data_IF_251302992342
#
_entry.id   IF_251302992342
#
_cell.length_a   1.000
_cell.length_b   1.000
_cell.length_c   1.000
_cell.angle_alpha   90.00
_cell.angle_beta   90.00
_cell.angle_gamma   90.00
#
_symmetry.space_group_name_H-M   'P 1'
#
loop_
_entity.id
_entity.type
_entity.pdbx_description
1 polymer ?
#
# COMPACT_ATOMS: atom_id res chain seq x y z
N UNK A 1 90.56 -48.51 -60.20
CA UNK A 1 90.74 -48.54 -58.24
C UNK A 1 89.37 -48.64 -58.17
N UNK A 2 88.64 -49.26 -57.85
CA UNK A 2 87.76 -49.17 -57.51
C UNK A 2 87.56 -47.87 -55.90
N UNK A 3 86.79 -46.84 -56.25
CA UNK A 3 86.93 -45.90 -55.19
C UNK A 3 86.37 -46.30 -53.71
N UNK A 4 85.97 -46.96 -53.67
CA UNK A 4 85.29 -47.67 -52.60
C UNK A 4 86.82 -48.65 -51.75
N UNK A 5 87.94 -49.16 -52.17
CA UNK A 5 89.27 -49.02 -51.81
C UNK A 5 90.09 -47.80 -51.59
N UNK A 6 89.96 -47.22 -51.98
CA UNK A 6 90.85 -45.68 -51.02
C UNK A 6 90.51 -45.13 -50.35
N UNK A 7 88.91 -45.43 -50.43
CA UNK A 7 88.18 -44.39 -49.22
C UNK A 7 88.24 -45.26 -47.98
N UNK A 8 88.21 -46.97 -48.18
CA UNK A 8 88.10 -47.68 -47.25
C UNK A 8 89.65 -47.75 -46.52
N UNK A 9 90.90 -47.35 -47.65
CA UNK A 9 92.32 -47.52 -46.77
C UNK A 9 92.19 -45.73 -45.54
N UNK A 10 91.84 -44.85 -46.16
CA UNK A 10 91.87 -43.44 -45.98
C UNK A 10 90.77 -43.56 -44.41
N UNK A 11 89.66 -44.21 -44.72
CA UNK A 11 89.01 -44.19 -43.54
C UNK A 11 89.96 -45.24 -42.32
N UNK A 12 90.47 -46.20 -42.33
CA UNK A 12 91.43 -47.24 -41.88
C UNK A 12 92.95 -46.75 -40.58
N UNK A 13 93.37 -45.63 -42.12
CA UNK A 13 94.88 -45.06 -41.89
C UNK A 13 94.28 -43.92 -40.87
N UNK A 14 93.17 -43.14 -40.48
CA UNK A 14 92.82 -41.89 -40.28
C UNK A 14 91.81 -41.70 -38.97
N UNK A 15 90.97 -43.18 -39.52
CA UNK A 15 89.71 -43.22 -38.67
C UNK A 15 90.53 -43.17 -36.74
N UNK A 16 91.17 -44.19 -36.78
CA UNK A 16 91.58 -44.35 -34.76
C UNK A 16 91.94 -42.84 -33.86
N UNK A 17 92.74 -42.16 -34.89
CA UNK A 17 93.05 -41.26 -34.41
C UNK A 17 92.24 -39.69 -34.28
N UNK A 18 91.17 -39.46 -35.68
CA UNK A 18 89.85 -38.60 -35.44
C UNK A 18 88.88 -39.79 -34.18
N UNK A 19 89.09 -40.36 -33.93
CA UNK A 19 88.49 -41.19 -32.45
C UNK A 19 88.80 -40.96 -31.60
N UNK A 20 90.01 -40.67 -31.58
CA UNK A 20 90.89 -40.41 -29.96
C UNK A 20 90.98 -38.56 -29.88
N UNK A 21 91.26 -37.79 -31.07
CA UNK A 21 90.98 -36.52 -31.00
C UNK A 21 89.21 -36.25 -30.51
N UNK A 22 88.02 -36.74 -31.38
CA UNK A 22 86.81 -36.94 -30.71
C UNK A 22 86.58 -37.05 -29.45
N UNK A 23 87.23 -38.12 -28.84
CA UNK A 23 86.96 -38.43 -27.54
C UNK A 23 88.12 -37.91 -25.94
N UNK A 24 88.82 -37.25 -26.65
CA UNK A 24 89.48 -36.26 -25.95
C UNK A 24 88.99 -34.46 -25.97
N UNK A 25 88.29 -34.27 -26.85
CA UNK A 25 87.10 -33.24 -27.15
C UNK A 25 86.36 -33.04 -26.27
N UNK A 26 85.69 -34.08 -26.13
CA UNK A 26 84.53 -34.90 -25.51
C UNK A 26 84.62 -35.06 -24.10
N UNK A 27 86.11 -35.75 -23.56
CA UNK A 27 86.63 -35.52 -22.13
C UNK A 27 86.75 -33.97 -21.59
N UNK A 28 87.53 -33.35 -22.37
CA UNK A 28 87.55 -31.86 -22.27
C UNK A 28 86.33 -30.56 -21.96
N UNK A 29 85.52 -31.21 -22.78
CA UNK A 29 84.09 -30.30 -22.54
C UNK A 29 83.31 -30.97 -21.37
N UNK A 30 83.29 -32.08 -21.24
CA UNK A 30 83.06 -33.07 -19.79
C UNK A 30 83.40 -32.61 -18.55
N UNK A 31 84.69 -32.44 -18.39
CA UNK A 31 85.29 -31.68 -17.31
C UNK A 31 85.43 -30.49 -17.47
N UNK A 32 85.09 -29.38 -18.54
CA UNK A 32 85.19 -28.10 -18.86
C UNK A 32 83.21 -27.45 -17.79
N UNK A 33 82.33 -28.96 -18.68
CA UNK A 33 81.05 -28.54 -18.09
C UNK A 33 80.92 -28.90 -16.39
N UNK A 34 81.67 -29.71 -16.07
CA UNK A 34 81.62 -30.24 -14.57
C UNK A 34 82.13 -29.29 -13.56
N UNK A 35 83.15 -29.06 -14.43
CA UNK A 35 83.69 -27.63 -12.79
C UNK A 35 83.05 -26.31 -13.13
N UNK A 36 82.58 -25.87 -14.40
CA UNK A 36 81.25 -24.78 -14.45
C UNK A 36 80.14 -25.14 -13.52
N UNK A 37 79.87 -26.06 -13.52
CA UNK A 37 78.25 -26.82 -13.10
C UNK A 37 78.77 -26.57 -11.49
N UNK A 38 80.06 -27.07 -11.21
CA UNK A 38 79.89 -26.97 -9.42
C UNK A 38 80.19 -25.61 -8.61
N UNK A 39 81.72 -24.86 -9.76
CA UNK A 39 80.97 -23.26 -9.27
C UNK A 39 79.73 -22.49 -9.28
N UNK A 40 78.91 -22.96 -10.31
CA UNK A 40 77.28 -22.36 -10.26
C UNK A 40 76.55 -22.96 -9.18
N UNK A 41 77.37 -24.14 -8.92
CA UNK A 41 76.35 -25.04 -7.64
C UNK A 41 76.29 -24.12 -6.63
N UNK A 42 77.70 -23.51 -6.11
CA UNK A 42 78.33 -23.39 -4.95
C UNK A 42 77.82 -21.97 -5.13
N UNK A 43 77.50 -21.11 -6.18
CA UNK A 43 77.44 -19.42 -6.17
C UNK A 43 75.89 -19.53 -5.97
N UNK A 44 74.84 -20.51 -6.10
CA UNK A 44 73.79 -20.75 -5.90
C UNK A 44 73.32 -20.88 -4.59
N UNK A 45 74.49 -21.77 -3.85
CA UNK A 45 74.11 -22.10 -2.15
C UNK A 45 74.50 -21.01 -1.52
N UNK A 46 75.73 -20.46 -1.42
CA UNK A 46 75.82 -18.84 -1.38
C UNK A 46 74.51 -17.92 -0.94
N UNK A 47 73.85 -17.84 -2.36
CA UNK A 47 73.16 -16.54 -2.45
C UNK A 47 71.63 -17.31 -1.93
N UNK A 48 71.45 -18.38 -2.08
CA UNK A 48 70.56 -19.34 -0.85
C UNK A 48 70.47 -18.68 0.26
N UNK A 49 71.85 -18.86 0.92
CA UNK A 49 71.78 -18.84 2.30
C UNK A 49 71.97 -17.65 2.33
N UNK A 50 72.37 -16.18 1.62
CA UNK A 50 72.08 -15.16 2.11
C UNK A 50 70.79 -15.01 1.62
N UNK A 51 69.84 -15.34 1.16
CA UNK A 51 68.51 -15.06 1.07
C UNK A 51 67.54 -15.90 1.84
N UNK A 52 67.85 -16.48 2.50
CA UNK A 52 67.38 -16.88 3.56
C UNK A 52 67.22 -16.37 4.94
N UNK A 53 69.25 -15.70 5.09
CA UNK A 53 69.22 -14.83 6.27
C UNK A 53 68.21 -13.57 6.29
N UNK A 54 67.99 -12.70 5.13
CA UNK A 54 67.43 -11.85 4.67
C UNK A 54 65.51 -12.10 4.82
N UNK A 55 65.21 -13.27 4.72
CA UNK A 55 64.29 -13.64 4.76
C UNK A 55 63.75 -14.22 6.62
N UNK A 56 65.11 -14.60 6.89
CA UNK A 56 64.59 -14.56 8.76
C UNK A 56 64.55 -13.27 9.21
N UNK A 57 65.27 -12.35 9.22
CA UNK A 57 65.44 -11.25 9.65
C UNK A 57 64.19 -10.38 8.96
N UNK A 58 63.66 -10.17 7.93
CA UNK A 58 62.56 -9.59 7.62
C UNK A 58 61.19 -10.02 8.50
N UNK A 59 61.32 -11.77 8.55
CA UNK A 59 60.32 -12.90 9.23
C UNK A 59 60.18 -11.83 10.67
N UNK A 60 61.28 -11.61 11.90
CA UNK A 60 61.30 -11.49 12.96
C UNK A 60 60.47 -10.00 13.24
N UNK A 61 61.51 -9.18 11.56
CA UNK A 61 60.51 -7.39 12.12
C UNK A 61 58.92 -7.43 12.28
N UNK A 62 58.69 -8.46 10.81
CA UNK A 62 57.30 -8.33 10.42
C UNK A 62 56.12 -8.73 11.89
N UNK A 63 56.98 -10.02 12.77
CA UNK A 63 56.42 -10.41 13.80
C UNK A 63 55.80 -9.27 15.07
N UNK A 64 57.23 -8.78 14.89
CA UNK A 64 57.73 -7.45 15.91
C UNK A 64 55.98 -6.49 15.71
N UNK A 65 55.85 -5.92 14.32
CA UNK A 65 55.30 -5.19 14.00
C UNK A 65 53.86 -5.63 14.13
N UNK A 66 53.55 -6.76 13.69
CA UNK A 66 52.18 -7.68 14.45
C UNK A 66 52.07 -7.20 15.75
N UNK A 67 52.62 -8.28 16.79
CA UNK A 67 53.04 -7.54 18.17
C UNK A 67 52.29 -6.32 18.49
N UNK A 68 52.81 -4.94 17.82
CA UNK A 68 52.84 -4.17 18.34
C UNK A 68 51.23 -3.27 17.93
N UNK A 69 51.16 -3.93 17.17
CA UNK A 69 49.71 -3.50 16.31
C UNK A 69 48.36 -4.13 16.94
N UNK A 70 48.73 -5.57 17.04
CA UNK A 70 48.11 -6.15 18.36
C UNK A 70 47.97 -5.24 19.92
N UNK A 71 48.98 -5.10 20.34
CA UNK A 71 48.64 -4.24 21.76
C UNK A 71 48.07 -2.74 21.27
N UNK A 72 48.10 -2.08 20.17
CA UNK A 72 47.58 -1.06 19.99
C UNK A 72 45.83 -1.51 19.94
N UNK A 73 45.57 -2.38 18.76
CA UNK A 73 44.29 -2.44 18.85
C UNK A 73 43.50 -3.12 19.61
N UNK A 74 44.06 -3.72 20.76
CA UNK A 74 43.82 -4.10 22.38
C UNK A 74 43.64 -2.76 22.85
N UNK A 75 44.69 -1.80 23.14
CA UNK A 75 44.12 -0.61 23.73
C UNK A 75 43.11 0.23 23.61
N UNK A 76 42.92 0.11 21.77
CA UNK A 76 41.53 1.36 21.42
C UNK A 76 40.43 0.31 21.55
N UNK A 77 40.38 -0.95 22.01
CA UNK A 77 38.88 -1.56 22.27
C UNK A 77 38.43 -1.32 23.75
N UNK A 78 39.50 -1.51 24.83
CA UNK A 78 39.15 -0.91 25.74
C UNK A 78 39.05 -0.15 26.07
N UNK A 79 39.13 1.11 25.56
CA UNK A 79 39.25 2.55 24.96
C UNK A 79 37.89 2.85 24.86
N UNK A 80 37.31 2.31 23.74
CA UNK A 80 35.79 1.55 22.90
C UNK A 80 34.77 1.53 23.89
N UNK A 81 35.25 0.32 24.27
CA UNK A 81 34.13 -0.28 25.77
C UNK A 81 34.17 0.62 27.21
N UNK A 82 35.32 1.21 27.00
CA UNK A 82 34.75 2.46 28.57
C UNK A 82 33.93 3.68 28.17
N UNK A 83 34.22 4.29 27.36
CA UNK A 83 33.47 4.87 26.45
C UNK A 83 32.04 4.65 26.11
N UNK A 84 31.76 3.27 25.49
CA UNK A 84 30.07 2.73 25.54
C UNK A 84 29.43 2.40 26.68
N UNK A 85 30.16 1.72 28.11
CA UNK A 85 29.92 1.99 29.06
C UNK A 85 29.48 3.37 29.65
N UNK A 86 29.72 4.62 29.50
CA UNK A 86 30.25 5.81 30.21
C UNK A 86 28.94 5.95 29.16
N UNK A 87 28.78 6.16 27.77
CA UNK A 87 27.70 6.64 27.28
C UNK A 87 25.98 5.93 27.56
N UNK A 88 26.16 4.75 28.02
CA UNK A 88 24.96 3.85 28.33
C UNK A 88 24.86 4.16 29.75
N UNK A 89 25.72 4.85 30.67
CA UNK A 89 24.82 5.56 31.89
C UNK A 89 24.83 6.69 32.06
N UNK A 90 25.42 7.33 30.95
CA UNK A 90 24.28 8.63 30.58
C UNK A 90 23.29 8.77 29.88
N UNK A 91 22.76 7.49 29.09
CA UNK A 91 21.12 7.29 28.39
C UNK A 91 20.47 6.72 29.40
N UNK A 92 21.35 6.41 30.34
CA UNK A 92 20.03 5.48 31.72
C UNK A 92 19.81 6.73 32.62
N UNK A 93 20.33 7.03 32.79
CA UNK A 93 19.84 8.41 33.20
C UNK A 93 19.25 9.63 32.92
N UNK A 94 19.74 10.00 31.20
CA UNK A 94 18.59 10.49 30.78
C UNK A 94 17.28 10.08 30.72
N UNK A 95 16.76 8.66 30.25
CA UNK A 95 15.90 8.18 30.03
C UNK A 95 15.23 7.98 31.12
N UNK A 96 15.69 7.91 32.76
CA UNK A 96 14.90 7.70 33.78
C UNK A 96 14.12 9.37 33.83
N UNK A 97 14.99 10.26 33.85
CA UNK A 97 14.43 11.45 33.72
C UNK A 97 13.26 12.35 32.69
N UNK A 98 13.63 11.38 31.18
CA UNK A 98 12.51 11.75 30.27
C UNK A 98 11.25 10.61 30.87
N UNK A 99 11.13 9.99 31.33
CA UNK A 99 9.90 8.57 31.69
C UNK A 99 9.98 9.83 33.03
N UNK A 100 10.18 10.33 33.69
CA UNK A 100 9.63 10.93 35.06
C UNK A 100 8.63 12.54 34.39
N UNK A 101 9.45 13.08 33.72
CA UNK A 101 9.11 14.31 32.74
C UNK A 101 8.25 13.92 31.74
N UNK A 102 7.66 12.59 31.21
CA UNK A 102 6.70 11.97 30.35
C UNK A 102 5.52 11.27 30.90
N UNK A 103 5.63 11.21 32.57
CA UNK A 103 4.51 10.57 33.28
C UNK A 103 3.47 12.06 33.92
N UNK A 104 4.35 13.11 33.74
CA UNK A 104 3.69 14.41 34.09
C UNK A 104 2.73 14.91 32.80
N UNK A 105 3.40 14.75 31.35
CA UNK A 105 2.80 15.21 30.45
C UNK A 105 1.93 14.01 29.91
N UNK A 106 1.88 12.97 29.87
CA UNK A 106 0.93 11.84 29.45
C UNK A 106 -0.37 11.90 31.06
N UNK A 107 -0.76 12.55 32.09
CA UNK A 107 -1.68 12.60 32.43
C UNK A 107 -2.51 14.42 31.59
N UNK A 108 -1.70 14.77 31.19
CA UNK A 108 -1.95 16.51 30.45
C UNK A 108 -2.56 15.84 29.27
N UNK A 109 -1.80 14.67 28.40
CA UNK A 109 -2.41 15.07 27.49
C UNK A 109 -3.89 13.63 27.18
N UNK A 110 -3.66 13.26 28.53
CA UNK A 110 -5.12 12.55 28.14
C UNK A 110 -6.34 13.42 28.83
N UNK A 111 -5.85 14.09 29.56
CA UNK A 111 -7.13 15.38 29.91
C UNK A 111 -7.03 16.47 28.78
N UNK A 112 -6.41 16.47 27.86
CA UNK A 112 -6.34 17.30 26.69
C UNK A 112 -7.46 16.31 25.63
N UNK A 113 -6.84 14.91 25.18
CA UNK A 113 -7.39 14.29 24.65
C UNK A 113 -9.13 14.37 24.64
N UNK A 114 -9.07 13.59 25.89
CA UNK A 114 -10.69 13.65 26.40
C UNK A 114 -11.56 14.86 26.10
N UNK A 115 -10.48 15.96 26.24
CA UNK A 115 -11.70 17.05 26.10
C UNK A 115 -11.78 17.83 24.24
N UNK A 116 -10.74 17.51 23.77
CA UNK A 116 -10.87 17.28 22.29
C UNK A 116 -11.93 16.28 21.83
N UNK A 117 -11.77 15.43 22.33
CA UNK A 117 -13.31 14.23 21.89
C UNK A 117 -14.22 14.65 22.73
N UNK A 118 -14.52 15.07 23.63
CA UNK A 118 -16.05 15.82 24.18
C UNK A 118 -16.31 17.16 23.31
N UNK A 119 -15.27 17.91 22.54
CA UNK A 119 -15.33 19.24 21.64
C UNK A 119 -15.91 18.56 20.42
N UNK A 120 -15.17 17.64 19.96
CA UNK A 120 -15.92 17.08 18.58
C UNK A 120 -17.19 16.45 18.28
N UNK A 121 -17.77 15.72 20.05
CA UNK A 121 -19.27 15.16 20.12
C UNK A 121 -20.01 16.14 20.15
N UNK A 122 -19.20 17.44 21.13
CA UNK A 122 -20.53 18.57 21.04
C UNK A 122 -20.70 19.35 19.77
N UNK A 123 -19.33 19.30 18.81
CA UNK A 123 -19.81 19.91 17.39
C UNK A 123 -20.81 19.20 17.01
N UNK A 124 -20.20 17.56 16.51
CA UNK A 124 -20.96 16.89 16.30
C UNK A 124 -22.52 17.15 16.52
N UNK A 125 -23.03 17.13 17.72
CA UNK A 125 -24.18 17.61 18.56
C UNK A 125 -25.12 18.49 18.17
N UNK A 126 -24.43 19.94 17.83
CA UNK A 126 -24.38 20.82 18.03
C UNK A 126 -25.20 20.90 16.20
N UNK A 127 -23.99 20.51 15.62
CA UNK A 127 -24.32 20.20 13.99
C UNK A 127 -26.35 19.30 13.73
N UNK A 128 -25.76 18.13 14.63
CA UNK A 128 -27.15 17.33 14.09
C UNK A 128 -28.77 18.76 14.81
N UNK A 129 -28.46 19.03 15.93
CA UNK A 129 -29.52 20.57 16.40
C UNK A 129 -30.15 20.89 15.14
N UNK A 130 -28.68 21.92 15.06
CA UNK A 130 -29.48 22.64 14.10
C UNK A 130 -29.62 22.14 12.21
N UNK A 131 -29.26 20.51 11.71
CA UNK A 131 -29.83 19.89 11.02
C UNK A 131 -31.03 19.23 11.55
N UNK A 132 -31.80 19.12 12.57
CA UNK A 132 -32.76 18.55 12.93
C UNK A 132 -34.04 19.85 12.66
N UNK A 133 -33.34 21.41 13.58
CA UNK A 133 -33.98 22.72 13.29
C UNK A 133 -34.36 23.04 11.96
N UNK A 134 -33.56 22.90 11.10
CA UNK A 134 -33.64 23.10 9.63
C UNK A 134 -34.93 22.43 9.15
N UNK A 135 -34.47 20.95 9.10
CA UNK A 135 -36.11 19.78 9.00
C UNK A 135 -36.87 20.07 9.33
N UNK A 136 -37.53 20.45 10.87
CA UNK A 136 -38.67 21.00 11.50
C UNK A 136 -39.17 21.84 10.63
N UNK A 137 -38.39 23.28 10.12
CA UNK A 137 -38.74 23.65 9.11
C UNK A 137 -39.34 23.89 7.77
N UNK A 138 -38.64 22.48 7.36
CA UNK A 138 -38.67 22.13 6.11
C UNK A 138 -40.19 21.30 5.72
N UNK A 139 -40.55 20.56 7.59
CA UNK A 139 -41.71 19.42 7.04
C UNK A 139 -42.64 20.88 7.17
N UNK A 140 -42.43 21.98 7.86
CA UNK A 140 -43.55 22.53 7.99
C UNK A 140 -44.21 23.32 6.55
N UNK A 141 -43.47 23.86 5.76
CA UNK A 141 -42.96 24.32 4.83
C UNK A 141 -43.37 23.22 3.17
N UNK A 142 -43.19 22.13 3.71
CA UNK A 142 -43.82 20.96 2.73
C UNK A 142 -44.94 20.77 2.76
N UNK A 143 -45.75 20.55 4.18
CA UNK A 143 -47.11 21.03 4.36
C UNK A 143 -47.60 21.68 3.56
N UNK A 144 -47.17 23.30 3.92
CA UNK A 144 -48.34 23.97 3.19
C UNK A 144 -47.84 24.56 2.01
N UNK A 145 -46.98 23.45 0.94
CA UNK A 145 -46.49 23.61 -0.30
C UNK A 145 -47.41 23.23 -1.19
N UNK A 146 -47.74 24.08 -2.02
CA UNK A 146 -47.99 23.13 -3.78
C UNK A 146 -47.85 23.14 -4.57
N UNK A 147 -47.61 21.48 -4.96
CA UNK A 147 -46.38 21.27 -5.80
C UNK A 147 -47.06 21.03 -7.09
N UNK A 148 -46.87 22.37 -8.08
CA UNK A 148 -47.65 22.27 -9.34
C UNK A 148 -46.74 21.28 -10.29
N UNK A 149 -45.94 20.96 -10.25
CA UNK A 149 -45.01 20.15 -11.29
C UNK A 149 -44.25 19.45 -10.56
N UNK A 150 -43.44 18.27 -11.72
CA UNK A 150 -42.41 17.12 -11.25
C UNK A 150 -41.00 18.06 -10.63
N UNK A 151 -40.76 19.09 -11.41
CA UNK A 151 -39.45 19.82 -10.79
C UNK A 151 -39.74 20.39 -9.78
N UNK A 152 -40.70 21.14 -9.10
CA UNK A 152 -41.24 21.73 -8.14
C UNK A 152 -41.21 20.52 -6.97
N UNK A 153 -41.60 19.54 -7.16
CA UNK A 153 -41.32 18.36 -6.40
C UNK A 153 -39.72 17.83 -5.72
N UNK A 154 -39.36 17.78 -6.95
CA UNK A 154 -37.57 17.38 -6.95
C UNK A 154 -36.65 18.09 -5.93
N UNK A 155 -37.47 20.06 -6.27
CA UNK A 155 -36.18 20.73 -5.80
C UNK A 155 -36.79 21.00 -4.47
N UNK A 156 -38.03 21.05 -4.01
CA UNK A 156 -38.57 21.28 -2.67
C UNK A 156 -38.96 20.25 -1.99
N UNK A 157 -39.21 18.86 -1.98
CA UNK A 157 -39.48 17.91 -1.68
C UNK A 157 -38.28 16.56 -1.84
N UNK A 158 -38.54 16.20 -2.81
CA UNK A 158 -37.26 15.11 -2.48
C UNK A 158 -35.47 15.66 -2.55
N UNK A 159 -35.36 16.57 -2.78
CA UNK A 159 -33.53 16.57 -2.66
C UNK A 159 -33.33 16.94 -1.10
N UNK A 160 -34.34 17.84 -0.52
CA UNK A 160 -34.28 18.26 1.15
C UNK A 160 -34.47 16.68 1.76
N UNK A 161 -35.39 15.91 1.64
CA UNK A 161 -35.56 14.87 2.29
C UNK A 161 -34.70 13.49 2.03
N UNK A 162 -33.80 13.46 0.98
CA UNK A 162 -32.45 12.66 0.88
C UNK A 162 -31.62 13.24 1.12
N UNK A 163 -31.82 15.03 1.86
CA UNK A 163 -30.21 15.55 2.40
C UNK A 163 -30.36 15.54 3.50
N UNK A 164 -31.89 15.65 4.26
CA UNK A 164 -32.00 15.69 5.81
C UNK A 164 -32.04 13.63 6.29
N UNK A 165 -32.14 13.05 5.44
CA UNK A 165 -31.67 11.19 5.69
C UNK A 165 -30.30 11.08 5.81
N UNK A 166 -29.54 12.24 5.35
CA UNK A 166 -28.37 12.15 5.56
C UNK A 166 -27.14 11.47 4.36
N UNK A 167 -27.96 11.72 3.45
CA UNK A 167 -27.20 11.38 1.62
C UNK A 167 -26.82 12.84 1.01
N UNK A 168 -25.25 12.33 0.81
CA UNK A 168 -24.69 13.70 -0.06
C UNK A 168 -25.09 14.00 -1.51
N UNK A 169 -25.12 14.64 -2.09
CA UNK A 169 -25.55 15.17 -3.37
C UNK A 169 -24.92 13.53 -4.33
N UNK A 170 -23.64 13.44 -4.24
CA UNK A 170 -23.19 12.39 -4.77
C UNK A 170 -23.83 11.40 -4.80
N UNK A 171 -24.40 10.97 -3.83
CA UNK A 171 -25.37 9.92 -3.52
C UNK A 171 -26.95 9.39 -4.77
N UNK A 172 -26.49 10.61 -5.31
CA UNK A 172 -28.29 10.71 -5.90
C UNK A 172 -27.86 10.13 -7.41
N UNK A 173 -28.65 9.84 -8.06
CA UNK A 173 -28.41 9.23 -9.44
C UNK A 173 -29.89 9.54 -10.02
N UNK A 174 -29.66 10.52 -10.70
CA UNK A 174 -31.12 10.48 -11.70
C UNK A 174 -31.27 10.30 -12.99
N UNK A 175 -31.88 9.40 -12.87
CA UNK A 175 -32.24 8.25 -13.87
C UNK A 175 -33.72 8.81 -14.69
N UNK A 176 -32.93 9.67 -15.90
CA UNK A 176 -33.99 10.26 -16.86
C UNK A 176 -34.77 9.10 -17.48
N UNK A 177 -36.08 8.44 -17.81
CA UNK A 177 -36.79 7.47 -18.23
C UNK A 177 -36.29 6.52 -19.12
N UNK A 178 -35.77 5.11 -18.82
CA UNK A 178 -35.54 4.42 -19.49
C UNK A 178 -36.67 4.11 -20.82
N UNK A 179 -36.43 3.71 -22.22
CA UNK A 179 -37.39 3.57 -22.88
C UNK A 179 -37.31 1.59 -22.88
N UNK A 180 -38.73 1.91 -22.91
CA UNK A 180 -38.99 0.72 -22.93
C UNK A 180 -39.45 0.39 -24.65
N UNK A 181 -38.98 -0.16 -24.89
CA UNK A 181 -38.85 -0.70 -27.00
C UNK A 181 -39.81 -1.38 -27.00
N UNK A 182 -40.90 -0.01 -27.62
CA UNK A 182 -42.24 -0.15 -28.50
C UNK A 182 -43.07 0.90 -28.16
N UNK A 183 -43.22 1.79 -27.64
CA UNK A 183 -44.33 3.03 -27.09
C UNK A 183 -43.27 4.06 -27.12
N UNK A 184 -44.56 5.16 -27.72
CA UNK A 184 -43.81 6.71 -27.43
C UNK A 184 -44.11 7.56 -26.51
N UNK A 185 -42.85 7.69 -25.92
CA UNK A 185 -42.51 8.43 -24.63
C UNK A 185 -43.36 9.56 -24.19
N UNK A 186 -44.57 8.95 -23.36
CA UNK A 186 -45.22 9.98 -22.32
C UNK A 186 -44.50 10.32 -21.33
N UNK A 187 -43.52 11.20 -21.36
CA UNK A 187 -42.61 11.20 -20.27
C UNK A 187 -43.32 12.05 -18.89
N UNK A 188 -43.76 11.32 -18.10
CA UNK A 188 -44.20 11.66 -16.87
C UNK A 188 -43.98 11.45 -15.67
N UNK A 189 -42.58 10.71 -15.95
CA UNK A 189 -41.96 10.24 -14.04
C UNK A 189 -40.49 10.33 -13.91
N UNK A 190 -40.14 11.19 -13.00
CA UNK A 190 -38.75 11.14 -13.00
C UNK A 190 -38.22 10.20 -11.51
N UNK A 191 -37.19 9.20 -11.90
CA UNK A 191 -36.76 8.64 -11.35
C UNK A 191 -35.42 8.45 -10.96
N UNK A 192 -35.12 8.71 -9.54
CA UNK A 192 -34.67 9.00 -8.75
C UNK A 192 -33.53 7.70 -7.96
N UNK A 193 -32.34 7.11 -8.40
CA UNK A 193 -32.21 5.78 -7.87
C UNK A 193 -30.91 6.69 -6.59
N UNK A 194 -31.29 6.45 -5.67
CA UNK A 194 -30.18 7.08 -4.07
C UNK A 194 -29.32 5.86 -3.76
N UNK A 195 -28.44 6.18 -3.81
CA UNK A 195 -27.03 5.07 -3.75
C UNK A 195 -25.79 5.95 -2.63
N UNK A 196 -25.84 4.60 -1.97
CA UNK A 196 -24.67 4.75 -0.39
C UNK A 196 -23.37 4.82 -0.71
N UNK A 197 -22.25 5.23 -0.27
CA UNK A 197 -21.18 4.22 -0.44
C UNK A 197 -21.23 3.69 1.17
N UNK A 198 -20.58 2.35 1.23
CA UNK A 198 -20.88 1.97 2.70
C UNK A 198 -19.50 1.91 2.58
N UNK A 199 -18.86 2.30 4.25
CA UNK A 199 -17.08 2.36 4.67
C UNK A 199 -16.15 1.09 4.27
N UNK A 200 -15.61 1.14 3.42
CA UNK A 200 -15.04 0.58 2.26
C UNK A 200 -15.95 -0.70 1.72
N UNK A 201 -16.64 -0.02 1.08
CA UNK A 201 -17.75 -0.90 -0.16
C UNK A 201 -17.87 -0.14 -1.44
N UNK A 202 -17.73 -0.82 -2.60
CA UNK A 202 -18.42 -0.14 -3.62
C UNK A 202 -19.71 0.16 -3.31
N UNK A 203 -20.00 1.43 -4.30
CA UNK A 203 -21.28 2.25 -4.30
C UNK A 203 -22.50 1.51 -4.88
N UNK A 204 -23.39 1.14 -3.71
CA UNK A 204 -24.89 0.42 -3.43
C UNK A 204 -25.72 1.57 -4.02
N UNK A 205 -27.21 1.05 -4.94
CA UNK A 205 -28.07 1.68 -4.74
C UNK A 205 -28.87 1.06 -3.81
N UNK A 206 -29.50 1.99 -3.01
CA UNK A 206 -30.08 1.88 -2.03
C UNK A 206 -31.68 1.61 -1.81
N UNK A 207 -32.66 3.15 -2.23
CA UNK A 207 -34.05 3.21 -2.88
C UNK A 207 -34.09 3.75 -4.12
N UNK A 208 -35.33 3.44 -4.46
CA UNK A 208 -35.75 4.15 -6.02
C UNK A 208 -36.57 5.50 -5.23
N UNK A 209 -36.53 6.33 -5.80
CA UNK A 209 -37.93 7.88 -5.29
C UNK A 209 -37.85 7.82 -6.65
N UNK A 210 -39.94 8.22 -6.94
CA UNK A 210 -40.06 7.60 -8.00
C UNK A 210 -40.93 9.47 -7.98
N UNK A 211 -41.14 10.31 -8.51
CA UNK A 211 -41.84 11.34 -8.91
C UNK A 211 -42.84 11.59 -9.85
N UNK A 212 -44.38 11.51 -9.54
CA UNK A 212 -45.29 11.26 -10.21
C UNK A 212 -46.01 13.26 -10.63
N UNK A 213 -46.72 13.15 -11.85
CA UNK A 213 -47.27 14.35 -12.10
C UNK A 213 -48.16 14.69 -10.57
N UNK A 214 -48.64 15.90 -10.30
CA UNK A 214 -49.58 16.56 -8.91
C UNK A 214 -50.46 15.87 -9.14
N UNK A 215 -50.94 15.87 -10.57
CA UNK A 215 -52.74 15.90 -10.38
C UNK A 215 -52.92 15.01 -10.70
N UNK A 216 -52.01 13.37 -11.15
CA UNK A 216 -52.03 12.00 -10.61
C UNK A 216 -51.90 11.28 -9.70
N UNK A 217 -53.04 10.13 -9.46
CA UNK A 217 -53.23 9.32 -8.30
C UNK A 217 -52.50 8.31 -8.24
N UNK A 218 -52.13 8.52 -6.79
CA UNK A 218 -50.91 7.03 -6.63
C UNK A 218 -52.33 6.14 -6.87
N UNK A 219 -52.68 5.41 -7.81
CA UNK A 219 -53.33 3.91 -7.75
C UNK A 219 -52.20 2.81 -7.67
N UNK A 220 -52.65 1.86 -7.06
CA UNK A 220 -52.14 0.48 -6.87
C UNK A 220 -51.76 0.02 -8.12
N UNK A 221 -52.04 0.13 -9.62
CA UNK A 221 -51.08 -0.02 -10.59
C UNK A 221 -49.73 1.38 -10.77
N UNK A 222 -49.68 2.18 -10.24
CA UNK A 222 -48.93 3.22 -10.04
C UNK A 222 -47.42 2.43 -9.28
N UNK A 223 -47.81 1.96 -7.97
CA UNK A 223 -47.24 1.33 -7.17
C UNK A 223 -46.53 -0.03 -7.26
N UNK A 224 -47.16 -0.86 -8.01
CA UNK A 224 -46.63 -1.93 -8.82
C UNK A 224 -45.38 -1.82 -9.88
N UNK A 225 -45.84 -0.51 -11.21
CA UNK A 225 -44.55 -0.19 -11.86
C UNK A 225 -43.39 0.30 -11.24
N UNK A 226 -43.63 1.24 -9.95
CA UNK A 226 -42.47 1.53 -9.18
C UNK A 226 -41.69 0.17 -8.55
N UNK A 227 -42.86 -0.73 -8.30
CA UNK A 227 -41.84 -1.98 -7.54
C UNK A 227 -41.44 -2.82 -8.63
N UNK A 228 -41.58 -2.92 -9.93
CA UNK A 228 -41.13 -3.19 -11.20
C UNK A 228 -39.79 -2.73 -11.77
N UNK A 229 -39.39 -0.96 -11.55
CA UNK A 229 -38.44 -0.17 -11.56
C UNK A 229 -37.62 -0.20 -10.32
N UNK A 230 -37.75 -0.45 -9.30
CA UNK A 230 -37.23 -0.40 -7.83
C UNK A 230 -36.65 -2.37 -8.30
N UNK A 231 -37.43 -3.41 -8.65
CA UNK A 231 -36.30 -4.24 -9.09
C UNK A 231 -35.44 -4.21 -10.20
N UNK A 232 -35.71 -3.69 -11.23
CA UNK A 232 -34.59 -3.61 -12.52
C UNK A 232 -33.72 -2.60 -12.02
N UNK A 233 -33.49 -1.59 -10.76
CA UNK A 233 -32.58 -1.32 -10.43
C UNK A 233 -32.05 -2.12 -8.76
N UNK A 234 -32.46 -3.47 -8.83
CA UNK A 234 -32.11 -4.16 -7.86
C UNK A 234 -31.87 -3.46 -6.17
N UNK A 235 -32.94 -2.65 -5.61
CA UNK A 235 -33.48 -1.59 -4.76
C UNK A 235 -34.43 -2.76 -3.84
N UNK A 236 -34.40 -2.67 -2.44
CA UNK A 236 -35.41 -3.28 -2.10
C UNK A 236 -36.09 -2.37 -1.02
N UNK A 237 -36.39 -1.17 -1.51
CA UNK A 237 -37.03 -0.12 -0.54
C UNK A 237 -37.09 1.27 -2.45
N UNK A 238 -38.69 1.46 -1.83
CA UNK A 238 -38.97 2.54 -3.65
C UNK A 238 -39.83 3.53 -2.46
N UNK A 239 -39.88 5.03 -2.77
CA UNK A 239 -40.96 5.95 -2.19
C UNK A 239 -41.01 6.08 -3.52
N UNK A 240 -42.53 6.81 -3.69
CA UNK A 240 -43.59 7.25 -4.55
C UNK A 240 -43.92 8.48 -4.46
N UNK A 241 -44.41 9.32 -4.89
CA UNK A 241 -44.96 10.83 -4.44
C UNK A 241 -45.44 11.26 -5.87
N UNK A 242 -46.27 12.18 -5.80
CA UNK A 242 -46.78 13.04 -6.37
C UNK A 242 -46.73 14.36 -5.95
N UNK A 243 -46.29 14.86 -4.67
CA UNK A 243 -46.11 16.11 -4.44
C UNK A 243 -47.63 16.02 -3.13
N UNK A 244 -48.47 15.19 -2.89
CA UNK A 244 -49.36 15.34 -2.02
C UNK A 244 -50.03 13.97 -1.35
N UNK A 245 -49.00 12.88 -2.12
CA UNK A 245 -49.32 11.91 -1.64
C UNK A 245 -47.96 11.27 -1.01
N UNK A 246 -47.47 10.33 0.04
CA UNK A 246 -46.41 10.21 0.09
C UNK A 246 -46.60 8.14 0.31
N UNK A 247 -45.73 7.49 -0.47
CA UNK A 247 -45.52 6.38 -0.23
C UNK A 247 -44.16 5.57 -0.41
N UNK A 248 -44.21 4.55 1.07
CA UNK A 248 -42.77 4.25 1.21
C UNK A 248 -43.24 2.62 1.42
N UNK A 249 -42.49 2.42 0.57
CA UNK A 249 -42.55 0.52 0.69
C UNK A 249 -41.60 -0.03 0.54
N UNK A 250 -41.28 -1.21 1.54
CA UNK A 250 -40.72 -2.33 1.05
C UNK A 250 -40.49 -3.45 -0.04
N UNK A 251 -39.79 -3.95 -0.75
CA UNK A 251 -40.03 -5.15 -1.53
C UNK A 251 -39.83 -6.51 -0.83
N UNK A 252 -40.87 -6.99 -0.97
CA UNK A 252 -40.93 -8.74 -0.21
C UNK A 252 -41.56 -9.65 -1.21
N UNK A 253 -40.80 -10.98 -1.28
CA UNK A 253 -41.96 -11.70 -2.44
C UNK A 253 -42.60 -12.37 -1.22
N UNK A 254 -43.78 -12.69 -1.02
CA UNK A 254 -44.65 -12.43 -2.95
C UNK A 254 -45.70 -10.91 -3.19
N UNK A 255 -45.59 -10.45 -2.17
CA UNK A 255 -45.72 -9.03 -1.71
C UNK A 255 -44.91 -7.61 -1.08
N UNK A 256 -45.19 -6.79 -1.68
CA UNK A 256 -44.09 -5.28 -1.13
C UNK A 256 -44.98 -5.31 -0.15
N UNK A 257 -44.55 -4.75 1.26
CA UNK A 257 -45.11 -4.29 2.23
C UNK A 257 -44.92 -2.56 2.66
N UNK A 258 -46.42 -2.00 3.15
CA UNK A 258 -46.21 -0.15 3.11
C UNK A 258 -45.77 -0.04 4.33
N UNK A 259 -44.62 0.79 4.95
CA UNK A 259 -43.65 1.20 5.55
C UNK A 259 -44.45 2.53 5.90
N UNK A 260 -45.09 3.57 5.15
CA UNK A 260 -45.79 4.97 5.27
C UNK A 260 -46.66 5.18 3.91
N UNK A 261 -47.74 5.05 4.41
CA UNK A 261 -48.82 5.50 3.26
C UNK A 261 -49.83 7.09 4.02
N UNK A 262 -48.98 8.49 3.75
CA UNK A 262 -49.57 9.41 4.69
C UNK A 262 -49.38 10.60 3.28
N UNK A 263 -50.62 11.54 3.75
CA UNK A 263 -50.34 12.39 2.97
C UNK A 263 -49.15 13.72 3.01
N UNK A 264 -48.60 14.24 2.21
CA UNK A 264 -47.54 15.31 2.79
C UNK A 264 -47.08 16.10 3.74
N UNK A 265 -49.15 16.54 4.40
CA UNK A 265 -48.58 17.52 5.19
C UNK A 265 -48.41 16.39 6.32
N UNK A 266 -48.51 15.21 6.58
CA UNK A 266 -48.54 14.18 8.06
C UNK A 266 -46.87 13.79 7.66
N UNK A 267 -45.78 14.19 6.84
CA UNK A 267 -44.84 14.06 6.84
C UNK A 267 -43.81 14.10 7.94
N UNK A 268 -44.28 15.38 9.11
CA UNK A 268 -43.76 15.80 10.08
C UNK A 268 -44.30 14.50 11.49
N UNK A 269 -44.77 13.67 11.30
CA UNK A 269 -46.20 12.81 12.19
C UNK A 269 -45.23 11.48 11.86
N UNK A 270 -45.29 11.09 10.39
CA UNK A 270 -44.28 9.63 9.62
C UNK A 270 -43.12 9.98 9.62
N UNK A 271 -42.48 10.94 10.08
CA UNK A 271 -40.79 11.18 9.94
C UNK A 271 -40.27 10.11 10.72
N UNK A 272 -40.07 9.74 11.99
CA UNK A 272 -39.49 8.77 12.74
C UNK A 272 -39.41 7.31 11.83
N UNK A 273 -41.04 7.36 11.27
CA UNK A 273 -40.96 5.66 10.15
C UNK A 273 -39.59 5.71 9.09
N UNK A 274 -40.15 7.00 8.39
CA UNK A 274 -39.62 7.33 7.37
C UNK A 274 -37.72 7.82 7.19
N UNK A 275 -37.49 7.90 8.49
CA UNK A 275 -35.97 8.11 9.05
C UNK A 275 -35.28 6.43 9.24
N UNK A 276 -36.30 5.65 9.89
CA UNK A 276 -36.23 4.77 10.00
C UNK A 276 -36.08 3.30 9.09
N UNK A 277 -36.64 3.83 8.21
CA UNK A 277 -36.67 3.32 6.81
C UNK A 277 -35.96 3.04 5.72
N UNK A 278 -35.64 4.46 5.89
CA UNK A 278 -34.48 5.24 4.74
C UNK A 278 -32.82 5.62 5.19
N UNK A 279 -33.11 6.20 6.30
CA UNK A 279 -31.55 6.66 6.60
C UNK A 279 -30.40 5.71 6.39
N UNK A 280 -29.15 6.50 6.43
CA UNK A 280 -27.77 6.15 6.29
C UNK A 280 -27.30 5.09 7.02
N UNK A 281 -27.92 5.84 8.21
CA UNK A 281 -27.13 4.74 9.62
C UNK A 281 -27.85 3.38 10.10
N UNK A 282 -29.24 2.88 9.44
CA UNK A 282 -29.28 1.82 9.33
C UNK A 282 -28.81 0.91 8.53
N UNK A 283 -28.12 1.24 7.82
CA UNK A 283 -27.38 0.48 7.04
C UNK A 283 -25.51 -0.52 7.46
N UNK A 284 -25.62 -0.52 8.76
CA UNK A 284 -25.05 -1.31 9.54
C UNK A 284 -25.33 -2.75 9.20
N UNK A 285 -24.60 -4.09 8.88
CA UNK A 285 -24.75 -5.32 8.67
C UNK A 285 -25.85 -6.33 9.18
#
# INVERSE_FOLDING_TARGET
MNPLDAISQFLIQYFPELIICVLFIALLVNAYASSYFVRRVKEYECEIERLNKIADANTKDYQQKIDALQVDHQKQLEARNRWCDDEKDILGRDLHRLNQENLVLFDHNTALADRVIRMTQYVSDLDREVVAGYRAKWLDYVAETTFGSVEVQAYKLAMPLVLFLGYDLDSIRVTVPRRIIGEPPQGKTWDWIISGIRKNQSRRDLFLLELVQSEEKLTDGFLEESAMVASAAHVFKYVVTNGHEFHLRTRNTPYDTSVVACSVSDLAENWAAIESALSHENLAP
#
